data_IF_289149995435
#
_entry.id   IF_289149995435
#
_cell.length_a   1.000
_cell.length_b   1.000
_cell.length_c   1.000
_cell.angle_alpha   90.00
_cell.angle_beta   90.00
_cell.angle_gamma   90.00
#
_symmetry.space_group_name_H-M   'P 1'
#
loop_
_entity.id
_entity.type
_entity.pdbx_description
1 polymer ?
#
# COMPACT_ATOMS: atom_id res chain seq x y z
N UNK A 1 -5.82 -3.09 22.66
CA UNK A 1 -5.01 -2.16 21.23
C UNK A 1 -4.55 -3.28 20.27
N UNK A 2 -4.75 -2.71 18.88
CA UNK A 2 -4.32 -3.46 18.20
C UNK A 2 -3.42 -2.89 17.10
N UNK A 3 -2.56 -3.45 16.73
CA UNK A 3 -1.11 -2.95 15.69
C UNK A 3 -1.04 -3.76 14.58
N UNK A 4 -1.10 -3.09 13.39
CA UNK A 4 -1.06 -3.86 12.30
C UNK A 4 0.77 -3.52 11.66
N UNK A 5 1.32 -4.94 10.96
CA UNK A 5 2.74 -4.37 10.62
C UNK A 5 2.55 -4.77 9.39
N UNK A 6 3.36 -3.71 8.15
CA UNK A 6 3.70 -4.13 6.82
C UNK A 6 5.11 -4.31 6.65
N UNK A 7 5.80 -4.96 5.69
CA UNK A 7 7.07 -4.48 5.42
C UNK A 7 7.75 -5.05 4.21
N UNK A 8 8.93 -4.82 3.74
CA UNK A 8 9.59 -5.59 2.61
C UNK A 8 10.55 -6.41 3.46
N UNK A 9 10.76 -6.53 5.06
CA UNK A 9 11.49 -7.30 5.35
C UNK A 9 11.76 -8.80 5.14
N UNK A 10 10.34 -9.56 4.28
CA UNK A 10 10.52 -10.84 4.38
C UNK A 10 10.34 -12.01 5.78
N UNK A 11 10.51 -13.19 5.65
CA UNK A 11 9.88 -13.70 7.18
C UNK A 11 11.37 -14.47 7.39
N UNK A 12 12.25 -14.59 6.96
CA UNK A 12 13.27 -15.30 6.91
C UNK A 12 14.73 -14.96 8.22
N UNK A 13 14.65 -13.19 7.79
CA UNK A 13 15.50 -12.74 8.79
C UNK A 13 15.54 -12.74 10.31
N UNK A 14 14.34 -12.98 10.90
CA UNK A 14 14.16 -12.08 11.93
C UNK A 14 13.59 -10.66 12.42
N UNK A 15 13.79 -9.89 11.59
CA UNK A 15 13.48 -8.65 11.68
C UNK A 15 12.16 -8.00 12.02
N UNK A 16 11.42 -8.59 11.38
CA UNK A 16 9.74 -8.69 12.35
C UNK A 16 9.67 -9.28 13.18
N UNK A 17 10.26 -10.43 13.70
CA UNK A 17 10.28 -10.63 15.27
C UNK A 17 11.23 -9.74 16.27
N UNK A 18 12.22 -9.42 15.64
CA UNK A 18 12.39 -7.82 16.42
C UNK A 18 11.60 -6.81 16.75
N UNK A 19 11.26 -6.06 15.65
CA UNK A 19 9.69 -5.22 16.07
C UNK A 19 9.25 -5.76 17.08
N UNK A 20 8.25 -7.36 16.81
CA UNK A 20 7.75 -7.48 17.71
C UNK A 20 7.94 -7.95 18.75
N UNK A 21 9.07 -8.73 19.23
CA UNK A 21 10.04 -8.28 20.72
C UNK A 21 9.72 -6.95 21.34
N UNK A 22 9.82 -5.89 21.05
CA UNK A 22 9.74 -4.67 20.99
C UNK A 22 8.50 -4.12 21.52
N UNK A 23 7.69 -3.93 20.31
CA UNK A 23 5.79 -3.69 20.64
C UNK A 23 5.25 -5.02 21.62
N UNK A 24 5.98 -5.89 22.09
CA UNK A 24 5.31 -6.82 23.10
C UNK A 24 5.54 -6.44 24.41
N UNK A 25 7.12 -5.74 24.15
CA UNK A 25 7.70 -5.32 25.83
C UNK A 25 6.92 -4.28 26.11
N UNK A 26 6.83 -3.08 25.04
CA UNK A 26 6.80 -1.97 25.53
C UNK A 26 4.87 -1.80 25.76
N UNK A 27 4.06 -2.31 24.96
CA UNK A 27 2.80 -2.55 24.84
C UNK A 27 2.26 -3.65 25.10
N UNK A 28 2.34 -4.33 26.39
CA UNK A 28 2.12 -5.74 26.95
C UNK A 28 0.77 -5.99 26.72
N UNK A 29 0.14 -7.14 25.86
CA UNK A 29 -1.90 -7.26 25.63
C UNK A 29 -2.10 -6.44 24.74
N UNK A 30 -1.58 -5.97 23.51
CA UNK A 30 -1.58 -5.19 22.36
C UNK A 30 -1.67 -6.92 21.47
N UNK A 31 -2.77 -6.67 20.54
CA UNK A 31 -2.71 -7.59 19.54
C UNK A 31 -2.04 -7.06 18.29
N UNK A 32 -1.00 -8.51 17.91
CA UNK A 32 -0.47 -7.64 16.32
C UNK A 32 -0.86 -8.36 15.24
N UNK A 33 -0.80 -7.92 14.10
CA UNK A 33 -1.38 -8.56 13.03
C UNK A 33 -0.57 -8.28 11.90
N UNK A 34 0.20 -9.07 11.24
CA UNK A 34 0.72 -9.37 10.26
C UNK A 34 0.06 -9.41 8.85
N UNK A 35 0.30 -7.62 8.03
CA UNK A 35 -0.52 -7.59 7.12
C UNK A 35 0.12 -8.30 5.55
N UNK A 36 1.62 -7.75 5.60
CA UNK A 36 2.40 -8.41 4.54
C UNK A 36 3.58 -7.76 4.56
N UNK A 37 4.49 -8.71 4.63
CA UNK A 37 6.50 -8.90 4.73
C UNK A 37 6.79 -9.37 3.47
N UNK A 38 5.92 -9.51 2.53
CA UNK A 38 6.50 -9.76 1.11
C UNK A 38 6.14 -8.81 0.33
N UNK A 39 6.16 -7.66 0.62
CA UNK A 39 6.53 -6.16 -0.48
C UNK A 39 7.91 -6.65 -0.73
N UNK A 40 7.71 -6.28 -2.34
CA UNK A 40 9.29 -6.45 -3.26
C UNK A 40 10.37 -5.44 -2.52
N UNK A 41 11.54 -5.48 -1.94
CA UNK A 41 12.34 -4.63 -1.52
C UNK A 41 12.11 -3.42 -1.86
N UNK A 42 12.30 -2.25 -1.48
CA UNK A 42 12.40 -0.98 -1.89
C UNK A 42 11.23 -0.66 -2.50
N UNK A 43 9.72 -1.46 -2.70
CA UNK A 43 9.27 -1.51 -3.69
C UNK A 43 7.99 -0.18 -2.86
N UNK A 44 8.27 1.15 -2.34
CA UNK A 44 7.33 2.38 -1.84
C UNK A 44 5.99 2.33 -2.60
N UNK A 45 5.56 1.94 -3.36
CA UNK A 45 4.61 2.31 -4.50
C UNK A 45 3.40 0.63 -4.48
N UNK A 46 3.99 -0.29 -4.38
CA UNK A 46 3.61 -1.14 -3.96
C UNK A 46 2.61 -1.73 -2.43
N UNK A 47 3.85 -0.96 -1.44
CA UNK A 47 3.57 -0.78 -0.54
C UNK A 47 2.37 0.16 -0.17
N UNK A 48 2.72 1.14 -0.55
CA UNK A 48 1.31 2.66 -0.49
C UNK A 48 -0.15 1.78 -0.97
N UNK A 49 0.18 1.42 -2.17
CA UNK A 49 -1.11 0.59 -2.57
C UNK A 49 -1.79 -0.44 -1.63
N UNK A 50 -1.01 -1.50 -1.23
CA UNK A 50 -1.69 -2.26 0.00
C UNK A 50 -1.96 -1.67 0.98
N UNK A 51 -1.56 -0.27 1.88
CA UNK A 51 -1.89 0.08 2.46
C UNK A 51 -3.29 0.72 2.46
N UNK A 52 -3.69 1.49 1.43
CA UNK A 52 -4.93 1.52 0.16
C UNK A 52 -5.82 0.79 0.45
N UNK A 53 -5.52 -0.09 0.18
CA UNK A 53 -6.50 -1.27 -0.02
C UNK A 53 -7.43 -1.86 1.57
N UNK A 54 -6.30 -1.74 2.74
CA UNK A 54 -6.20 -2.57 4.10
C UNK A 54 -6.89 -1.78 5.08
N UNK A 55 -5.83 -0.31 5.47
CA UNK A 55 -5.95 0.50 6.48
C UNK A 55 -6.64 1.12 7.40
N UNK A 56 -7.98 1.32 5.98
CA UNK A 56 -9.52 1.52 6.82
C UNK A 56 -10.59 0.56 7.11
N UNK A 57 -10.13 -1.34 7.04
CA UNK A 57 -10.74 -1.95 6.53
C UNK A 57 -10.40 -2.66 8.26
N UNK A 58 -9.60 -1.71 9.29
CA UNK A 58 -9.05 -1.91 10.40
C UNK A 58 -10.22 -1.62 11.21
N UNK A 59 -10.40 -2.03 12.59
CA UNK A 59 -11.34 -0.96 13.60
C UNK A 59 -10.24 0.63 13.82
N UNK A 60 -11.39 1.45 14.18
CA UNK A 60 -11.22 2.79 14.72
C UNK A 60 -9.70 2.29 15.54
N UNK A 61 -8.98 3.29 16.24
CA UNK A 61 -8.16 3.15 17.27
C UNK A 61 -7.03 1.87 16.74
N UNK A 62 -7.15 1.28 15.83
CA UNK A 62 -5.85 0.63 15.23
C UNK A 62 -4.45 1.61 14.90
N UNK A 63 -3.41 0.93 14.99
CA UNK A 63 -2.49 1.69 14.63
C UNK A 63 -1.22 0.42 13.48
N UNK A 64 -1.25 1.52 12.53
CA UNK A 64 -0.61 0.68 11.62
C UNK A 64 0.71 1.23 11.29
N UNK A 65 1.89 -0.26 11.90
CA UNK A 65 3.43 0.16 10.97
C UNK A 65 3.41 -0.23 9.76
N UNK A 66 4.14 0.97 9.08
CA UNK A 66 4.48 0.70 7.17
C UNK A 66 5.86 0.79 7.16
N UNK A 67 6.48 -0.20 7.22
CA UNK A 67 8.11 0.29 7.11
C UNK A 67 8.68 -0.23 5.28
N UNK A 68 8.29 0.09 4.63
CA UNK A 68 9.51 -0.04 3.38
C UNK A 68 10.28 1.62 2.91
N UNK A 69 11.55 1.33 3.19
CA UNK A 69 12.05 2.19 3.65
C UNK A 69 13.67 2.48 2.88
N UNK A 70 13.90 2.41 2.20
CA UNK A 70 15.13 2.44 1.12
C UNK A 70 16.29 4.15 1.85
N UNK A 71 15.59 4.53 2.48
CA UNK A 71 15.80 6.20 2.97
C UNK A 71 16.15 5.62 4.45
N UNK A 72 16.26 4.77 5.18
CA UNK A 72 16.67 4.37 6.54
C UNK A 72 18.16 5.26 6.84
N UNK A 73 18.42 5.85 7.81
CA UNK A 73 19.72 6.34 8.10
C UNK A 73 19.66 7.68 7.87
N UNK A 74 19.29 8.17 6.44
CA UNK A 74 19.51 9.91 5.69
C UNK A 74 18.32 10.62 6.57
N UNK A 75 18.70 11.44 6.01
CA UNK A 75 18.13 12.81 6.58
C UNK A 75 16.33 12.98 6.05
N UNK A 76 15.73 11.88 5.87
CA UNK A 76 13.88 11.67 5.52
C UNK A 76 14.06 11.42 7.24
N UNK A 77 12.50 12.44 7.22
CA UNK A 77 11.78 12.68 8.89
C UNK A 77 11.49 11.06 8.67
N UNK A 78 11.15 10.30 9.78
CA UNK A 78 10.52 9.82 10.04
C UNK A 78 9.06 10.41 11.08
N UNK A 79 7.65 9.91 10.46
CA UNK A 79 6.62 10.18 10.73
C UNK A 79 5.33 9.33 11.51
N UNK A 80 4.58 9.73 12.67
CA UNK A 80 3.41 9.68 12.75
C UNK A 80 1.98 10.22 11.85
N UNK A 81 1.07 9.78 11.94
CA UNK A 81 -0.12 10.03 10.91
C UNK A 81 -1.27 9.72 11.95
N UNK A 82 -1.89 10.80 11.93
CA UNK A 82 -3.41 10.28 12.44
C UNK A 82 -4.73 10.60 11.26
N UNK A 83 -5.62 10.01 11.24
CA UNK A 83 -6.12 10.13 10.10
C UNK A 83 -7.42 9.48 10.52
N UNK A 84 -8.83 9.41 10.35
CA UNK A 84 -10.00 8.75 10.32
C UNK A 84 -10.04 8.01 11.34
N UNK A 85 -9.90 8.35 12.60
CA UNK A 85 -9.77 8.01 13.71
C UNK A 85 -8.62 6.49 13.96
N UNK A 86 -7.48 6.27 13.22
CA UNK A 86 -6.51 5.21 13.02
C UNK A 86 -5.41 6.22 13.02
N UNK A 87 -4.44 5.09 13.08
CA UNK A 87 -2.89 5.97 13.66
C UNK A 87 -1.77 4.81 12.79
N UNK A 88 -1.07 6.06 12.16
CA UNK A 88 -0.02 5.43 11.02
C UNK A 88 1.21 5.64 11.04
N UNK A 89 2.62 4.97 11.62
CA UNK A 89 3.37 5.46 11.63
C UNK A 89 4.83 4.73 10.73
N UNK A 90 5.87 5.65 10.02
CA UNK A 90 6.78 5.00 9.23
C UNK A 90 7.75 5.76 8.43
N UNK A 91 8.20 5.89 7.83
CA UNK A 91 9.19 7.18 7.07
C UNK A 91 8.17 8.19 6.18
N UNK A 92 9.08 8.81 6.04
CA UNK A 92 8.43 10.02 5.25
C UNK A 92 8.67 10.01 4.04
N UNK A 93 8.40 9.00 3.19
CA UNK A 93 8.56 8.99 1.77
C UNK A 93 7.53 8.33 0.53
N UNK A 94 6.57 9.23 1.19
CA UNK A 94 5.35 8.75 0.11
C UNK A 94 4.42 7.59 0.73
N UNK A 95 4.93 6.29 1.24
CA UNK A 95 4.36 4.96 1.81
C UNK A 95 2.60 5.23 2.62
N UNK A 96 2.68 6.61 3.53
CA UNK A 96 1.40 6.43 4.15
C UNK A 96 0.81 8.06 3.35
N UNK A 97 0.45 7.45 2.11
CA UNK A 97 -0.13 8.74 1.29
C UNK A 97 -1.58 8.81 1.35
N UNK A 98 -1.90 7.29 1.24
CA UNK A 98 -3.48 7.30 1.30
C UNK A 98 -4.20 7.63 3.09
N UNK A 99 -3.08 7.33 3.83
CA UNK A 99 -3.61 8.45 4.92
C UNK A 99 -3.62 9.70 4.96
N UNK A 100 -2.87 10.28 4.48
CA UNK A 100 -2.72 11.61 4.27
C UNK A 100 -3.16 12.72 3.02
N UNK A 101 -3.80 11.98 2.28
CA UNK A 101 -4.54 12.36 1.56
C UNK A 101 -5.99 12.73 1.78
N UNK A 102 -6.41 12.06 3.09
CA UNK A 102 -8.31 12.33 3.60
C UNK A 102 -7.85 13.56 4.59
N UNK A 103 -8.98 14.41 4.34
CA UNK A 103 -9.15 15.76 5.11
C UNK A 103 -8.94 15.39 6.77
N UNK A 104 -8.52 16.24 6.99
CA UNK A 104 -8.02 16.36 8.39
C UNK A 104 -7.37 15.26 8.99
N UNK A 105 -6.56 14.62 7.93
CA UNK A 105 -4.92 14.44 8.28
C UNK A 105 -3.97 15.20 9.01
N UNK A 106 -3.43 14.91 10.22
CA UNK A 106 -2.26 15.72 11.10
C UNK A 106 -1.30 14.26 11.33
N UNK A 107 0.05 15.27 11.26
CA UNK A 107 1.15 14.84 11.06
C UNK A 107 2.03 15.10 12.03
N UNK A 108 3.01 13.76 13.24
CA UNK A 108 4.06 13.90 13.51
C UNK A 108 5.43 13.97 13.02
N UNK A 109 6.40 14.56 13.13
CA UNK A 109 7.76 14.08 13.59
C UNK A 109 7.87 13.17 14.44
N UNK A 110 8.76 12.03 14.26
CA UNK A 110 9.40 11.18 15.21
C UNK A 110 10.75 11.47 15.39
N UNK A 111 10.89 11.79 16.82
CA UNK A 111 12.67 11.99 17.18
C UNK A 111 13.26 10.59 16.92
N UNK A 112 14.58 10.99 16.28
CA UNK A 112 14.93 9.18 16.27
C UNK A 112 16.32 9.75 17.47
N UNK A 113 16.33 8.31 18.07
CA UNK A 113 17.09 8.49 19.25
C UNK A 113 18.47 7.89 18.71
N UNK A 114 19.29 8.81 19.80
CA UNK A 114 20.42 8.79 19.39
C UNK A 114 21.73 7.46 19.60
N UNK A 115 20.83 6.37 20.02
CA UNK A 115 21.39 4.70 20.26
C UNK A 115 20.26 4.12 19.32
N UNK A 116 19.82 4.77 18.34
CA UNK A 116 18.95 4.17 17.16
C UNK A 116 20.25 3.41 16.20
N UNK A 117 19.77 2.14 15.95
CA UNK A 117 20.53 1.79 14.47
C UNK A 117 20.20 2.38 13.30
N UNK A 118 21.16 3.02 12.32
CA UNK A 118 21.23 3.58 11.47
C UNK A 118 20.42 2.91 10.30
N UNK A 119 20.18 1.70 10.39
CA UNK A 119 19.64 0.99 9.34
C UNK A 119 18.24 -0.33 9.89
N UNK A 120 17.68 0.10 11.00
CA UNK A 120 16.80 -0.42 11.79
C UNK A 120 16.00 0.31 12.07
N UNK A 121 15.56 1.17 11.68
CA UNK A 121 14.60 2.05 12.63
C UNK A 121 13.45 1.72 12.27
N UNK A 122 12.41 0.87 11.88
CA UNK A 122 11.53 -0.09 11.94
C UNK A 122 11.37 -0.55 13.52
N UNK A 123 12.57 -1.16 14.23
CA UNK A 123 12.94 -1.62 15.36
C UNK A 123 12.91 -0.44 16.59
N UNK A 124 14.29 0.54 16.25
CA UNK A 124 14.36 1.07 17.28
C UNK A 124 13.47 2.78 17.09
N UNK A 125 12.75 3.23 16.27
CA UNK A 125 12.04 3.99 16.00
C UNK A 125 10.59 4.24 15.95
N UNK A 126 9.84 3.02 14.98
CA UNK A 126 8.55 2.72 14.49
C UNK A 126 7.83 2.29 15.50
N UNK A 127 8.65 0.85 15.92
CA UNK A 127 8.20 0.07 16.93
C UNK A 127 7.58 0.81 18.48
N UNK A 128 8.69 1.44 18.69
CA UNK A 128 8.73 2.26 20.29
C UNK A 128 7.24 3.16 19.90
N UNK A 129 7.31 3.71 18.74
CA UNK A 129 6.36 5.23 18.91
C UNK A 129 4.90 4.45 18.30
N UNK A 130 4.41 3.52 18.03
CA UNK A 130 3.40 2.71 17.71
C UNK A 130 2.86 2.30 18.98
N UNK A 131 3.72 1.25 19.70
CA UNK A 131 3.82 1.18 20.97
C UNK A 131 2.70 2.38 21.95
N UNK A 132 3.53 3.38 22.07
CA UNK A 132 3.56 4.41 22.71
C UNK A 132 1.56 5.16 22.36
N UNK A 133 1.67 4.77 20.91
CA UNK A 133 0.40 5.50 20.40
C UNK A 133 -0.39 4.36 20.97
N UNK A 134 -0.40 3.13 20.90
CA UNK A 134 -1.61 1.74 21.29
C UNK A 134 -1.78 1.70 22.84
N UNK A 135 -0.73 2.26 23.59
CA UNK A 135 -1.29 3.12 25.07
C UNK A 135 -2.10 4.37 25.42
N UNK A 136 -1.94 4.61 24.24
CA UNK A 136 -2.92 6.23 24.44
C UNK A 136 -2.09 7.76 24.60
N UNK A 137 -0.68 7.79 24.34
CA UNK A 137 -0.05 8.38 23.75
C UNK A 137 -0.62 9.28 22.46
N UNK A 138 -1.02 10.40 22.86
CA UNK A 138 -1.27 11.62 21.69
C UNK A 138 -0.03 11.59 20.29
N UNK A 139 -0.74 11.68 19.48
CA UNK A 139 0.17 12.06 18.09
C UNK A 139 1.14 13.76 18.74
N UNK A 140 0.79 14.63 19.07
CA UNK A 140 1.11 15.69 19.62
C UNK A 140 2.01 15.34 20.96
N UNK A 141 2.11 14.24 21.19
CA UNK A 141 2.94 13.44 22.52
C UNK A 141 4.35 13.25 21.78
N UNK A 142 4.49 12.92 20.40
CA UNK A 142 5.49 12.19 19.98
C UNK A 142 6.41 13.29 19.28
N UNK A 143 6.10 14.09 18.71
CA UNK A 143 6.90 15.01 17.97
C UNK A 143 6.41 16.31 17.43
N UNK A 144 6.97 16.91 16.83
CA UNK A 144 6.65 18.54 16.49
C UNK A 144 5.75 18.10 15.12
N UNK A 145 4.59 18.78 14.80
CA UNK A 145 3.93 18.65 13.70
C UNK A 145 4.42 19.08 12.29
N UNK A 146 4.08 18.10 11.55
CA UNK A 146 4.79 18.04 9.93
C UNK A 146 3.45 18.24 9.37
N UNK A 147 3.67 19.76 8.53
CA UNK A 147 2.68 20.48 7.23
C UNK A 147 2.77 19.97 5.65
N UNK A 148 4.50 19.43 5.87
CA UNK A 148 4.50 19.07 4.57
C UNK A 148 5.50 17.58 4.32
N UNK A 149 4.69 16.51 4.84
CA UNK A 149 4.76 15.32 4.48
C UNK A 149 4.88 15.24 2.98
N UNK A 150 5.60 13.98 2.64
CA UNK A 150 5.91 13.36 0.75
C UNK A 150 4.74 12.56 0.86
N UNK A 151 4.37 13.15 -0.23
CA UNK A 151 2.88 12.64 -0.65
C UNK A 151 2.99 11.62 -1.81
N UNK A 152 2.64 10.91 -2.28
CA UNK A 152 2.76 9.93 -3.35
C UNK A 152 1.33 9.81 -3.91
N UNK A 153 1.20 9.93 -5.18
CA UNK A 153 -0.48 9.84 -6.05
C UNK A 153 -0.31 8.50 -6.73
N UNK A 154 -1.27 8.27 -7.15
CA UNK A 154 -1.29 7.11 -8.00
C UNK A 154 -1.70 8.29 -9.43
N UNK A 155 -1.20 7.53 -10.74
CA UNK A 155 -1.24 8.67 -12.23
C UNK A 155 -2.97 8.54 -11.92
N UNK A 156 -3.27 9.39 -12.84
CA UNK A 156 -5.03 9.81 -13.03
C UNK A 156 -4.92 9.42 -14.35
N UNK A 157 -6.28 8.66 -14.57
CA UNK A 157 -6.69 8.10 -16.14
C UNK A 157 -6.90 9.20 -16.87
N UNK A 158 -6.51 9.32 -18.49
CA UNK A 158 -7.22 10.20 -19.09
C UNK A 158 -7.34 10.37 -20.15
N UNK A 159 -8.91 10.87 -20.46
CA UNK A 159 -9.76 10.67 -21.02
C UNK A 159 -9.00 11.19 -22.80
N UNK A 160 -9.13 10.17 -23.52
CA UNK A 160 -8.67 10.72 -25.00
C UNK A 160 -10.13 11.26 -26.16
N UNK A 161 -9.39 12.04 -26.94
CA UNK A 161 -10.07 12.60 -27.75
C UNK A 161 -11.42 11.57 -28.77
N UNK A 162 -10.93 10.13 -28.71
CA UNK A 162 -11.76 9.22 -29.05
C UNK A 162 -12.48 8.80 -28.25
N UNK A 163 -12.74 8.75 -27.37
CA UNK A 163 -13.86 8.36 -25.81
C UNK A 163 -12.97 7.30 -25.26
N UNK A 164 -12.13 6.87 -25.45
CA UNK A 164 -11.20 6.39 -24.77
C UNK A 164 -10.89 6.12 -23.36
N UNK A 165 -10.60 5.65 -22.52
CA UNK A 165 -9.42 6.28 -21.00
C UNK A 165 -8.31 5.42 -21.06
N UNK A 166 -7.30 6.70 -21.43
CA UNK A 166 -5.94 5.72 -20.88
C UNK A 166 -5.68 5.60 -19.54
N UNK A 167 -5.21 4.68 -18.93
CA UNK A 167 -4.27 4.36 -17.50
C UNK A 167 -3.62 3.25 -18.09
N UNK A 168 -3.23 3.03 -17.15
CA UNK A 168 -1.67 2.29 -16.75
C UNK A 168 -1.83 0.97 -15.73
N UNK A 169 -0.76 0.38 -15.73
CA UNK A 169 -0.87 -0.95 -14.66
C UNK A 169 0.05 -0.73 -13.44
N UNK A 170 -0.55 -0.65 -12.47
CA UNK A 170 0.09 -0.22 -11.16
C UNK A 170 0.53 -1.34 -10.21
N UNK A 171 0.24 -2.31 -10.47
CA UNK A 171 0.63 -3.42 -9.65
C UNK A 171 0.23 -4.87 -10.62
N UNK A 172 1.42 -5.69 -10.37
CA UNK A 172 1.05 -7.05 -10.60
C UNK A 172 1.03 -7.68 -9.35
N UNK A 173 -0.34 -8.75 -9.14
CA UNK A 173 -0.48 -9.48 -7.86
C UNK A 173 0.11 -10.75 -7.62
N UNK A 174 0.29 -11.23 -7.03
CA UNK A 174 0.82 -12.30 -6.71
C UNK A 174 0.36 -13.32 -7.47
N UNK A 175 -0.85 -13.62 -7.90
CA UNK A 175 -1.43 -14.74 -9.05
C UNK A 175 -1.06 -14.57 -10.49
N UNK A 176 -0.60 -13.07 -10.62
CA UNK A 176 0.06 -12.58 -11.71
C UNK A 176 -1.12 -11.77 -12.67
N UNK A 177 -2.01 -11.32 -11.98
CA UNK A 177 -2.80 -10.29 -12.65
C UNK A 177 -2.47 -8.96 -12.59
N UNK A 178 -2.72 -8.36 -13.83
CA UNK A 178 -2.16 -6.64 -13.53
C UNK A 178 -3.70 -6.06 -13.14
N UNK A 179 -3.46 -5.23 -12.37
CA UNK A 179 -4.05 -4.01 -11.73
C UNK A 179 -3.80 -2.65 -12.13
N UNK A 180 -4.92 -1.98 -12.78
CA UNK A 180 -4.89 -0.92 -13.61
C UNK A 180 -4.87 0.44 -12.40
N UNK A 181 -5.29 1.52 -12.82
CA UNK A 181 -5.75 2.62 -12.29
C UNK A 181 -6.71 3.09 -12.83
N UNK A 182 -7.86 2.42 -13.76
CA UNK A 182 -8.68 2.66 -14.14
C UNK A 182 -10.00 2.11 -13.08
N UNK A 183 -10.81 2.59 -13.45
CA UNK A 183 -12.25 2.55 -12.51
C UNK A 183 -13.18 1.87 -13.36
N UNK A 184 -12.95 0.59 -12.52
CA UNK A 184 -14.12 -0.45 -13.40
C UNK A 184 -15.46 0.20 -13.30
N UNK A 185 -15.90 0.07 -14.97
CA UNK A 185 -17.54 0.31 -15.40
C UNK A 185 -18.15 -1.07 -15.25
N UNK A 186 -19.50 -0.86 -15.52
CA UNK A 186 -20.61 -2.00 -16.08
C UNK A 186 -20.13 -1.85 -17.96
N UNK A 187 -19.56 -3.11 -18.64
CA UNK A 187 -20.04 -2.81 -20.01
C UNK A 187 -18.59 -2.63 -20.21
N UNK A 188 -18.28 -2.89 -21.65
CA UNK A 188 -17.09 -2.04 -22.43
C UNK A 188 -15.70 -2.88 -22.57
N UNK A 189 -14.84 -2.49 -23.11
CA UNK A 189 -13.41 -3.09 -24.20
C UNK A 189 -12.71 -2.49 -22.83
N UNK A 190 -11.29 -3.68 -22.64
CA UNK A 190 -10.26 -2.98 -22.45
C UNK A 190 -9.11 -3.44 -23.32
N UNK A 191 -7.81 -3.05 -23.80
CA UNK A 191 -6.87 -2.67 -24.68
C UNK A 191 -5.76 -2.61 -24.21
N UNK A 192 -4.91 -3.65 -24.15
CA UNK A 192 -3.31 -4.00 -24.10
C UNK A 192 -2.82 -4.32 -24.55
N UNK A 193 -1.98 -3.09 -25.47
CA UNK A 193 -1.24 -3.27 -26.78
C UNK A 193 -2.60 -3.39 -27.56
N UNK A 194 -2.64 -4.58 -28.98
CA UNK A 194 -2.86 -4.57 -29.70
C UNK A 194 -4.13 -5.45 -29.69
N UNK A 195 -4.16 -5.97 -28.30
CA UNK A 195 -5.21 -6.99 -27.67
C UNK A 195 -6.49 -6.37 -26.92
N UNK A 196 -7.65 -6.56 -27.50
CA UNK A 196 -9.18 -6.34 -26.95
C UNK A 196 -9.05 -7.56 -26.05
N UNK A 197 -9.57 -7.63 -24.79
CA UNK A 197 -9.66 -8.17 -23.92
C UNK A 197 -11.27 -7.84 -22.82
N UNK A 198 -12.21 -8.94 -23.43
CA UNK A 198 -13.32 -8.38 -23.20
C UNK A 198 -13.67 -8.74 -21.43
N UNK A 199 -14.33 -7.13 -20.79
CA UNK A 199 -14.49 -6.56 -19.60
C UNK A 199 -15.80 -7.81 -19.09
N UNK A 200 -15.70 -8.44 -18.34
CA UNK A 200 -16.95 -9.46 -17.57
C UNK A 200 -17.39 -9.62 -16.32
N UNK A 201 -17.74 -9.86 -15.40
CA UNK A 201 -18.24 -9.76 -13.91
C UNK A 201 -17.54 -10.83 -13.17
N UNK A 202 -16.42 -12.02 -13.89
CA UNK A 202 -15.78 -12.81 -13.03
C UNK A 202 -15.12 -13.15 -13.74
N UNK A 203 -13.70 -14.10 -13.40
CA UNK A 203 -12.86 -14.64 -13.68
C UNK A 203 -13.24 -16.03 -14.55
N UNK A 204 -14.92 -16.80 -14.38
CA UNK A 204 -15.46 -17.86 -14.48
C UNK A 204 -16.46 -17.26 -15.83
N UNK A 205 -16.30 -16.35 -16.19
CA UNK A 205 -16.91 -16.06 -17.58
C UNK A 205 -15.98 -16.37 -19.02
N UNK A 206 -14.98 -16.56 -18.75
CA UNK A 206 -14.15 -17.08 -20.11
C UNK A 206 -13.46 -18.00 -19.85
N UNK A 207 -13.22 -18.65 -21.15
CA UNK A 207 -12.77 -20.45 -20.84
C UNK A 207 -11.38 -20.45 -19.89
N UNK A 208 -10.80 -21.84 -19.33
CA UNK A 208 -9.35 -21.63 -18.48
C UNK A 208 -8.36 -21.44 -19.57
N UNK A 209 -7.62 -20.39 -19.42
CA UNK A 209 -6.30 -19.57 -20.34
C UNK A 209 -6.87 -19.07 -21.29
N UNK A 210 -7.55 -18.33 -21.18
CA UNK A 210 -8.28 -17.21 -21.64
C UNK A 210 -8.40 -15.38 -20.54
N UNK A 211 -7.92 -14.58 -21.32
CA UNK A 211 -7.94 -13.04 -20.92
C UNK A 211 -9.14 -12.75 -20.56
N UNK A 212 -9.27 -12.08 -19.31
CA UNK A 212 -10.47 -10.99 -19.15
C UNK A 212 -9.90 -9.95 -18.19
N UNK A 213 -10.72 -9.03 -18.82
CA UNK A 213 -10.95 -7.98 -17.73
C UNK A 213 -12.10 -7.65 -16.80
N UNK A 214 -11.87 -7.04 -15.37
CA UNK A 214 -12.92 -7.17 -14.52
C UNK A 214 -12.66 -6.42 -13.65
N UNK A 215 -13.99 -6.04 -12.88
CA UNK A 215 -13.50 -5.14 -11.57
C UNK A 215 -13.46 -5.63 -10.95
N UNK A 216 -11.98 -5.25 -10.16
CA UNK A 216 -11.00 -6.06 -9.25
C UNK A 216 -12.07 -5.60 -7.64
N UNK A 217 -11.79 -6.55 -6.74
CA UNK A 217 -11.93 -5.92 -5.00
C UNK A 217 -11.38 -4.51 -4.73
N UNK A 218 -10.71 -3.88 -5.57
CA UNK A 218 -10.51 -2.42 -5.37
C UNK A 218 -11.60 -1.42 -5.83
N UNK A 219 -12.31 -2.03 -7.14
CA UNK A 219 -12.85 -1.14 -7.77
C UNK A 219 -12.08 -0.85 -8.99
N UNK A 220 -11.35 -1.25 -9.34
CA UNK A 220 -9.98 -1.07 -10.03
C UNK A 220 -10.27 -1.91 -11.45
N UNK A 221 -9.66 -1.81 -12.47
CA UNK A 221 -10.00 -2.71 -13.82
C UNK A 221 -9.00 -3.70 -13.35
N UNK A 222 -8.80 -5.14 -13.28
CA UNK A 222 -7.61 -5.92 -13.57
C UNK A 222 -8.24 -6.74 -14.55
N UNK A 223 -7.00 -7.12 -14.88
CA UNK A 223 -6.39 -7.86 -16.49
C UNK A 223 -6.05 -9.28 -16.27
N UNK A 224 -6.33 -10.50 -16.30
CA UNK A 224 -6.42 -11.36 -15.38
C UNK A 224 -6.28 -12.82 -16.81
N UNK A 225 -5.74 -13.65 -16.18
CA UNK A 225 -5.94 -15.15 -17.48
C UNK A 225 -6.63 -16.17 -16.17
N UNK A 226 -7.80 -16.88 -17.02
CA UNK A 226 -8.86 -17.54 -15.89
C UNK A 226 -7.16 -18.71 -15.70
N UNK A 227 -7.47 -19.61 -14.64
CA UNK A 227 -6.57 -20.32 -14.10
C UNK A 227 -4.98 -20.00 -14.63
N UNK A 228 -4.25 -18.99 -15.31
CA UNK A 228 -2.89 -18.37 -15.61
C UNK A 228 -2.36 -17.19 -15.12
N UNK A 229 -1.55 -16.96 -15.61
CA UNK A 229 -0.57 -15.64 -14.93
C UNK A 229 -0.55 -14.88 -16.18
N UNK A 230 -1.20 -14.02 -15.97
CA UNK A 230 -1.50 -12.62 -17.28
C UNK A 230 -0.45 -11.98 -17.40
N UNK A 231 0.63 -11.61 -16.53
CA UNK A 231 1.61 -10.81 -16.67
C UNK A 231 2.81 -11.84 -17.10
N UNK A 232 2.67 -12.51 -17.12
CA UNK A 232 3.33 -13.88 -17.83
C UNK A 232 3.39 -13.48 -18.88
N UNK A 233 2.04 -14.23 -19.32
CA UNK A 233 1.47 -14.66 -20.35
C UNK A 233 1.40 -13.62 -21.75
N UNK A 234 0.87 -12.26 -21.06
CA UNK A 234 0.66 -11.20 -22.13
C UNK A 234 1.96 -10.34 -22.13
N UNK A 235 2.70 -10.46 -21.33
CA UNK A 235 4.38 -9.74 -21.17
C UNK A 235 3.84 -8.25 -20.53
N UNK A 236 2.69 -8.57 -19.56
CA UNK A 236 2.18 -7.06 -18.96
C UNK A 236 3.33 -6.55 -17.54
N UNK A 237 3.76 -6.10 -18.07
CA UNK A 237 4.35 -5.06 -16.45
C UNK A 237 3.76 -3.51 -16.30
N UNK A 238 4.75 -3.33 -15.10
CA UNK A 238 4.15 -2.34 -14.59
C UNK A 238 4.15 -1.03 -15.64
N UNK A 239 3.33 0.06 -15.28
CA UNK A 239 3.83 1.04 -16.39
C UNK A 239 3.04 1.02 -17.82
N UNK A 240 2.79 -0.38 -17.85
CA UNK A 240 2.19 -0.50 -19.22
C UNK A 240 1.37 -0.04 -19.45
N UNK A 241 0.99 0.85 -20.35
CA UNK A 241 -0.34 1.33 -21.06
C UNK A 241 -1.83 0.77 -21.13
N UNK A 242 -2.95 1.05 -20.93
CA UNK A 242 -4.58 0.18 -21.11
C UNK A 242 -4.98 1.35 -21.09
N UNK A 243 -6.01 0.85 -21.97
CA UNK A 243 -7.04 1.76 -22.49
C UNK A 243 -8.03 0.99 -22.34
N UNK A 244 -9.39 1.69 -21.64
CA UNK A 244 -10.99 1.38 -21.43
C UNK A 244 -11.95 1.85 -22.10
N UNK A 245 -12.71 1.43 -22.78
CA UNK A 245 -13.55 2.36 -23.46
C UNK A 245 -15.16 1.61 -22.84
N UNK A 246 -16.04 2.24 -22.21
CA UNK A 246 -16.78 2.19 -22.18
C UNK A 246 -18.48 2.52 -23.24
N UNK A 247 -19.12 1.12 -22.90
CA UNK A 247 -20.54 0.71 -23.78
C UNK A 247 -20.79 2.39 -24.14
#
# INVERSE_FOLDING_TARGET
MLITLLTDFGTSDGYVAEMKGVLLSLAPGCQLVDLSHDVAPHDIDAARLAVARFWRRFPAGTVHIVVVDPGVGSARRAIAVSSDDRLLVGPDNGVLSPALLLPGARVASLPVPSDASPTFHGRDVFAPAAAALAQGRTLDSLGEPVHDPVVRRTPEAIREENGWLRGEVIVIDRFGNAVTNLLAVHGGEVRVGERDIPLRRTYADVEPGEAVALAGSSGLVEIAIRDGNAAATLGITRGLAVRMKNE
#
